data_IF_013245324200
#
_entry.id   IF_013245324200
#
_cell.length_a   1.000
_cell.length_b   1.000
_cell.length_c   1.000
_cell.angle_alpha   90.00
_cell.angle_beta   90.00
_cell.angle_gamma   90.00
#
_symmetry.space_group_name_H-M   'P 1'
#
loop_
_entity.id
_entity.type
_entity.pdbx_description
1 polymer ?
#
# COMPACT_ATOMS: atom_id res chain seq x y z
N UNK A 1 11.20 22.35 29.08
CA UNK A 1 11.85 22.73 28.24
C UNK A 1 12.58 21.93 27.21
N UNK A 2 12.16 23.01 26.13
CA UNK A 2 12.83 22.67 24.78
C UNK A 2 13.45 23.73 24.21
N UNK A 3 14.75 23.28 24.51
CA UNK A 3 16.09 24.46 23.84
C UNK A 3 15.68 24.27 22.46
N UNK A 4 15.21 25.46 21.56
CA UNK A 4 15.74 25.68 20.42
C UNK A 4 17.50 25.94 20.17
N UNK A 5 17.99 25.44 19.66
CA UNK A 5 19.10 26.40 19.36
C UNK A 5 19.06 26.23 17.99
N UNK A 6 18.80 27.79 17.41
CA UNK A 6 19.05 27.42 15.87
C UNK A 6 20.69 27.56 15.50
N UNK A 7 21.40 26.71 15.09
CA UNK A 7 22.38 26.43 14.72
C UNK A 7 22.42 26.93 12.52
N UNK A 8 23.12 27.95 12.61
CA UNK A 8 23.37 28.28 11.19
C UNK A 8 24.46 28.10 10.64
N UNK A 9 24.75 27.19 9.63
CA UNK A 9 26.27 26.51 9.16
C UNK A 9 27.10 27.72 8.54
N UNK A 10 28.24 27.81 9.03
CA UNK A 10 28.96 28.79 8.35
C UNK A 10 29.56 29.09 6.83
N UNK A 11 29.48 27.91 6.45
CA UNK A 11 29.75 27.76 5.13
C UNK A 11 28.58 26.90 4.59
N UNK A 12 28.32 27.65 3.16
CA UNK A 12 27.31 27.18 2.29
C UNK A 12 27.85 26.84 1.09
N UNK A 13 28.04 25.12 0.88
CA UNK A 13 28.58 24.93 -0.41
C UNK A 13 27.35 24.74 -1.57
N UNK A 14 26.97 24.46 -2.44
CA UNK A 14 26.19 24.69 -3.44
C UNK A 14 25.44 22.91 -2.94
N UNK A 15 26.47 21.99 -3.20
CA UNK A 15 26.18 20.36 -2.51
C UNK A 15 25.00 20.38 -1.60
N UNK A 16 25.48 20.95 -0.39
CA UNK A 16 24.72 20.90 1.56
C UNK A 16 23.44 21.74 1.09
N UNK A 17 22.96 22.61 0.15
CA UNK A 17 21.42 23.12 -0.15
C UNK A 17 20.70 22.09 -1.20
N UNK A 18 21.46 21.73 -1.56
CA UNK A 18 20.50 20.31 -1.98
C UNK A 18 19.64 19.66 -0.99
N UNK A 19 20.34 19.08 0.02
CA UNK A 19 19.94 18.05 0.79
C UNK A 19 19.38 18.84 2.59
N UNK A 20 19.08 20.18 1.83
CA UNK A 20 18.11 21.00 2.94
C UNK A 20 16.62 21.10 2.30
N UNK A 21 16.89 20.80 1.36
CA UNK A 21 14.97 20.59 0.73
C UNK A 21 14.35 19.53 2.09
N UNK A 22 13.87 20.42 2.68
CA UNK A 22 12.79 19.72 4.02
C UNK A 22 11.94 19.18 2.56
N UNK A 23 11.91 17.89 2.20
CA UNK A 23 11.61 16.55 1.81
C UNK A 23 10.03 16.88 2.64
N UNK A 24 8.69 17.21 2.28
CA UNK A 24 7.72 16.87 3.09
C UNK A 24 7.81 15.28 3.03
N UNK A 25 7.27 14.59 4.40
CA UNK A 25 7.85 13.53 4.78
C UNK A 25 6.50 12.85 3.90
N UNK A 26 6.57 12.35 2.83
CA UNK A 26 6.02 12.15 2.32
C UNK A 26 5.85 10.62 2.89
N UNK A 27 4.59 9.90 2.98
CA UNK A 27 4.00 8.88 4.05
C UNK A 27 5.03 7.94 3.15
N UNK A 28 5.50 6.74 4.19
CA UNK A 28 6.36 5.87 3.63
C UNK A 28 5.90 4.82 2.51
N UNK A 29 4.74 4.99 2.86
CA UNK A 29 3.87 4.33 1.67
C UNK A 29 4.47 4.47 0.30
N UNK A 30 4.30 6.08 0.04
CA UNK A 30 5.03 6.28 -1.51
C UNK A 30 5.89 5.72 -1.89
N UNK A 31 6.83 5.00 -1.14
CA UNK A 31 8.21 4.54 -1.72
C UNK A 31 8.31 3.04 -1.32
N UNK A 32 6.99 2.65 -1.35
CA UNK A 32 6.85 0.90 -0.78
C UNK A 32 6.69 0.40 -2.23
N UNK A 33 7.64 -0.96 -2.90
CA UNK A 33 7.65 -1.40 -3.91
C UNK A 33 7.60 -2.90 -3.62
N UNK A 34 7.10 -3.87 -4.10
CA UNK A 34 7.23 -5.39 -3.78
C UNK A 34 6.88 -5.38 -2.33
N UNK A 35 5.49 -5.51 -2.31
CA UNK A 35 4.61 -5.65 -0.65
C UNK A 35 3.56 -6.54 -0.82
N UNK A 36 3.15 -7.13 0.15
CA UNK A 36 1.88 -7.48 0.39
C UNK A 36 1.28 -6.33 1.20
N UNK A 37 -0.21 -6.06 0.84
CA UNK A 37 -0.89 -5.25 1.55
C UNK A 37 -2.25 -5.71 1.66
N UNK A 38 -3.09 -4.79 2.81
CA UNK A 38 -4.13 -5.41 3.04
C UNK A 38 -5.41 -3.80 2.66
N UNK A 39 -6.61 -3.90 1.97
CA UNK A 39 -7.30 -2.87 2.36
C UNK A 39 -8.15 -3.04 3.19
N UNK A 40 -8.70 -2.48 3.89
CA UNK A 40 -9.96 -2.70 4.71
C UNK A 40 -10.93 -1.40 4.43
N UNK A 41 -12.06 -2.11 4.05
CA UNK A 41 -13.20 -1.33 4.48
C UNK A 41 -13.31 0.16 5.45
N UNK A 42 -13.85 1.11 5.06
CA UNK A 42 -14.17 1.82 6.61
C UNK A 42 -15.60 1.96 6.86
N UNK A 43 -16.42 1.07 6.32
CA UNK A 43 -17.90 1.30 5.94
C UNK A 43 -18.87 -0.02 6.31
N UNK A 44 -17.67 -1.13 6.26
CA UNK A 44 -18.11 -1.86 6.45
C UNK A 44 -17.20 -3.42 7.21
N UNK A 45 -17.21 -4.52 7.30
CA UNK A 45 -15.98 -5.58 7.25
C UNK A 45 -15.34 -6.13 6.03
N UNK A 46 -15.32 -5.31 5.17
CA UNK A 46 -14.91 -6.07 3.96
C UNK A 46 -13.35 -5.41 3.80
N UNK A 47 -12.82 -6.69 3.33
CA UNK A 47 -11.35 -6.25 2.86
C UNK A 47 -10.63 -7.10 2.03
N UNK A 48 -9.59 -6.67 1.53
CA UNK A 48 -8.92 -7.27 0.72
C UNK A 48 -7.01 -7.16 0.96
N UNK A 49 -6.74 -8.10 0.51
CA UNK A 49 -5.27 -8.70 0.70
C UNK A 49 -4.71 -8.40 -0.91
N UNK A 50 -3.57 -8.23 -1.05
CA UNK A 50 -3.31 -8.19 -2.29
C UNK A 50 -1.68 -7.76 -2.70
N UNK A 51 -0.85 -7.80 -3.64
CA UNK A 51 0.24 -7.89 -3.84
C UNK A 51 0.64 -7.04 -5.06
N UNK A 52 2.03 -6.23 -5.06
CA UNK A 52 2.33 -5.47 -6.02
C UNK A 52 4.04 -5.47 -6.19
N UNK A 53 4.43 -5.60 -7.78
CA UNK A 53 5.52 -5.39 -7.81
C UNK A 53 6.15 -3.94 -7.85
N UNK A 54 5.25 -3.17 -8.67
CA UNK A 54 5.47 -1.89 -8.51
C UNK A 54 5.14 -0.88 -7.04
N UNK A 55 5.01 0.69 -6.60
CA UNK A 55 4.94 1.00 -5.90
C UNK A 55 3.53 1.01 -5.82
N UNK A 56 3.02 0.90 -4.48
CA UNK A 56 1.69 1.14 -3.34
C UNK A 56 0.61 2.17 -4.07
N UNK A 57 1.74 3.26 -4.05
CA UNK A 57 0.21 4.14 -4.50
C UNK A 57 -0.01 3.95 -5.59
N UNK A 58 0.68 3.87 -6.56
CA UNK A 58 -0.01 3.15 -8.33
C UNK A 58 -0.81 2.39 -8.52
N UNK A 59 -0.18 1.18 -7.33
CA UNK A 59 -1.76 0.06 -7.24
C UNK A 59 -2.71 0.28 -6.48
N UNK A 60 -3.11 1.13 -5.69
CA UNK A 60 -4.09 1.81 -5.19
C UNK A 60 -4.47 2.32 -6.25
N UNK A 61 -3.91 3.41 -6.74
CA UNK A 61 -4.94 4.43 -7.90
C UNK A 61 -5.74 3.17 -8.90
N UNK A 62 -4.76 2.42 -9.41
CA UNK A 62 -5.38 0.99 -10.31
C UNK A 62 -6.84 0.71 -9.23
N UNK A 63 -6.68 0.19 -8.06
CA UNK A 63 -8.47 0.10 -7.65
C UNK A 63 -8.97 1.07 -7.63
N UNK A 64 -9.29 2.40 -7.90
CA UNK A 64 -9.83 3.15 -8.80
C UNK A 64 -10.99 2.92 -9.97
N UNK A 65 -10.29 2.07 -10.59
CA UNK A 65 -11.31 1.56 -11.85
C UNK A 65 -11.95 0.55 -11.66
N UNK A 66 -12.81 0.58 -12.71
CA UNK A 66 -14.37 -0.10 -12.84
C UNK A 66 -14.36 -1.45 -12.40
N UNK A 67 -12.86 -1.98 -13.11
CA UNK A 67 -12.58 -3.14 -12.86
C UNK A 67 -12.11 -3.96 -11.60
N UNK A 68 -11.64 -3.15 -10.95
CA UNK A 68 -11.65 -3.62 -9.97
C UNK A 68 -12.43 -4.26 -8.51
N UNK A 69 -12.07 -4.68 -7.91
CA UNK A 69 -13.18 -5.66 -6.57
C UNK A 69 -13.63 -4.35 -5.82
N UNK A 70 -12.48 -4.12 -5.19
CA UNK A 70 -12.67 -2.89 -4.34
C UNK A 70 -14.04 -1.82 -5.03
N UNK A 71 -13.40 -1.34 -6.28
CA UNK A 71 -13.69 -0.57 -7.03
C UNK A 71 -15.77 -0.68 -7.18
N UNK A 72 -15.65 -2.24 -7.79
CA UNK A 72 -17.02 -2.60 -7.09
C UNK A 72 -18.07 -2.13 -6.21
N UNK A 73 -16.81 -2.89 -4.90
CA UNK A 73 -17.49 -3.15 -3.48
C UNK A 73 -18.41 -1.45 -3.25
N UNK A 74 -17.20 -0.41 -3.39
CA UNK A 74 -17.67 0.68 -2.83
C UNK A 74 -18.73 1.02 -3.98
N UNK A 75 -19.00 1.15 -4.82
CA UNK A 75 -19.90 1.14 -5.83
C UNK A 75 -21.55 0.97 -5.64
N UNK A 76 -21.37 -0.83 -5.27
CA UNK A 76 -22.69 -1.50 -5.19
C UNK A 76 -22.91 -1.62 -3.40
N UNK A 77 -22.20 -0.92 -2.57
CA UNK A 77 -22.35 -1.44 -1.46
C UNK A 77 -22.46 0.09 -0.65
N UNK A 78 -21.86 1.12 -1.20
CA UNK A 78 -21.56 2.54 -0.37
C UNK A 78 -21.59 3.66 -1.37
N UNK A 79 -22.36 3.73 -2.85
CA UNK A 79 -22.19 4.21 -3.83
C UNK A 79 -20.99 5.10 -4.54
N UNK A 80 -19.70 5.60 -3.94
CA UNK A 80 -18.60 6.04 -4.08
C UNK A 80 -17.55 5.85 -3.52
N UNK A 81 -16.54 5.67 -4.35
CA UNK A 81 -15.07 5.18 -4.01
C UNK A 81 -14.79 6.91 -3.33
N UNK A 82 -13.78 6.41 -2.15
CA UNK A 82 -13.34 7.63 -1.28
C UNK A 82 -12.34 8.35 -1.86
N UNK A 83 -12.25 9.55 -1.73
CA UNK A 83 -11.12 10.61 -2.80
C UNK A 83 -10.12 9.94 -1.97
N UNK A 84 -10.05 9.85 -0.90
CA UNK A 84 -8.42 9.37 0.01
C UNK A 84 -8.56 7.74 0.18
N UNK A 85 -8.52 6.95 -0.62
CA UNK A 85 -8.58 6.00 -0.73
C UNK A 85 -7.28 5.34 0.16
N UNK A 86 -6.22 6.01 0.00
CA UNK A 86 -4.42 5.61 0.32
C UNK A 86 -5.08 5.33 2.13
N UNK A 87 -5.83 5.81 3.02
CA UNK A 87 -5.98 5.44 3.69
C UNK A 87 -6.03 4.20 4.73
N UNK A 88 -6.72 3.94 3.27
CA UNK A 88 -7.85 2.46 3.82
C UNK A 88 -6.53 1.20 3.25
N UNK A 89 -5.39 1.64 3.19
CA UNK A 89 -4.20 0.57 2.79
C UNK A 89 -2.86 0.49 3.85
N UNK A 90 -3.07 -0.55 4.32
CA UNK A 90 -1.52 -1.29 5.03
C UNK A 90 -0.84 -1.85 4.71
N UNK A 91 0.09 -2.32 4.65
CA UNK A 91 1.47 -3.07 4.31
C UNK A 91 1.16 -4.18 5.17
N UNK A 92 1.03 -5.62 4.86
CA UNK A 92 1.88 -6.21 5.84
C UNK A 92 2.59 -6.58 5.66
N UNK A 93 3.65 -7.31 4.37
CA UNK A 93 4.63 -7.48 4.34
C UNK A 93 5.73 -6.50 2.96
N UNK A 94 6.68 -6.56 3.62
CA UNK A 94 7.93 -5.93 2.31
C UNK A 94 8.34 -7.89 2.05
N UNK A 95 8.39 -8.01 0.51
CA UNK A 95 9.21 -9.00 0.10
C UNK A 95 10.49 -8.56 -0.84
N UNK A 96 11.15 -9.61 -0.72
CA UNK A 96 12.10 -9.99 -1.67
C UNK A 96 12.34 -9.98 -3.03
N UNK A 97 11.15 -10.84 -3.29
CA UNK A 97 10.94 -10.75 -4.65
C UNK A 97 9.69 -11.00 -4.93
N UNK A 98 9.05 -11.47 -6.24
CA UNK A 98 7.90 -12.13 -6.92
C UNK A 98 7.25 -12.87 -6.16
N UNK A 99 8.07 -14.55 -5.83
CA UNK A 99 7.42 -15.69 -5.62
C UNK A 99 7.25 -15.64 -4.20
N UNK A 100 8.48 -14.97 -3.36
CA UNK A 100 8.23 -14.21 -1.39
C UNK A 100 6.46 -14.06 -1.68
N UNK A 101 6.51 -12.96 -2.28
CA UNK A 101 5.07 -11.74 -2.52
C UNK A 101 4.14 -13.06 -2.75
N UNK A 102 4.15 -13.80 -3.91
CA UNK A 102 2.92 -15.03 -4.04
C UNK A 102 2.63 -15.99 -2.91
N UNK A 103 3.50 -15.69 -2.28
CA UNK A 103 3.42 -17.26 -1.33
C UNK A 103 2.48 -16.27 0.17
N UNK A 104 3.46 -14.98 0.65
CA UNK A 104 3.30 -13.98 1.45
C UNK A 104 1.52 -13.89 1.30
N UNK A 105 1.26 -13.90 0.02
CA UNK A 105 -0.15 -13.46 -0.61
C UNK A 105 -1.29 -14.49 -0.05
N UNK A 106 -0.89 -15.40 -0.64
CA UNK A 106 -1.57 -16.41 0.21
C UNK A 106 -1.75 -16.67 0.97
N UNK A 107 -0.92 -16.93 2.00
CA UNK A 107 -0.83 -17.17 3.17
C UNK A 107 -1.69 -16.28 4.02
N UNK A 108 -1.74 -14.92 4.03
CA UNK A 108 -2.29 -13.56 4.57
C UNK A 108 -3.69 -13.73 4.15
N UNK A 109 -4.12 -14.56 2.63
CA UNK A 109 -5.38 -14.60 2.70
C UNK A 109 -6.30 -15.52 3.20
N UNK A 110 -5.31 -17.03 3.56
CA UNK A 110 -6.13 -17.80 4.12
C UNK A 110 -6.17 -17.45 5.90
N UNK A 111 -5.43 -16.32 6.24
CA UNK A 111 -5.26 -16.13 7.73
C UNK A 111 -5.56 -15.34 7.72
N UNK A 112 -6.56 -14.15 7.13
CA UNK A 112 -7.54 -13.07 7.15
C UNK A 112 -8.73 -13.44 6.84
N UNK A 113 -9.03 -14.06 6.01
CA UNK A 113 -10.03 -14.43 5.39
C UNK A 113 -10.40 -13.04 4.27
N UNK A 114 -10.24 -12.58 3.49
CA UNK A 114 -10.83 -11.22 3.43
C UNK A 114 -11.96 -10.98 2.63
N UNK A 115 -13.16 -10.40 2.69
CA UNK A 115 -14.38 -11.08 1.67
C UNK A 115 -14.28 -10.24 0.50
N UNK A 116 -13.52 -9.83 0.27
CA UNK A 116 -13.37 -8.97 -1.41
C UNK A 116 -12.53 -10.06 -2.18
N UNK A 117 -11.43 -10.51 -1.47
CA UNK A 117 -10.54 -11.72 -2.64
C UNK A 117 -11.95 -12.30 -2.75
N UNK A 118 -11.54 -12.85 -4.59
CA UNK A 118 -12.95 -14.32 -5.16
C UNK A 118 -11.30 -14.96 -5.36
N UNK A 119 -11.73 -16.35 -5.63
CA UNK A 119 -11.13 -17.26 -5.75
C UNK A 119 -10.31 -17.22 -7.15
N UNK A 120 -10.78 -16.85 -8.01
CA UNK A 120 -10.02 -15.98 -9.61
C UNK A 120 -9.14 -15.04 -9.19
N UNK A 121 -9.27 -14.36 -7.89
CA UNK A 121 -7.74 -13.32 -7.81
C UNK A 121 -6.76 -13.92 -7.41
N UNK A 122 -6.77 -15.06 -6.79
CA UNK A 122 -5.59 -16.18 -6.43
C UNK A 122 -4.80 -17.44 -7.76
N UNK A 123 -3.57 -16.78 -8.38
CA UNK A 123 -3.56 -18.01 -9.48
C UNK A 123 -3.08 -19.35 -8.54
N UNK A 124 -4.34 -20.43 -8.90
CA UNK A 124 -3.93 -21.81 -8.37
C UNK A 124 -2.97 -22.29 -8.54
N UNK A 125 -1.92 -22.39 -7.40
CA UNK A 125 -0.72 -22.74 -7.47
C UNK A 125 -0.47 -23.98 -6.71
N UNK A 126 -0.62 -25.07 -7.79
CA UNK A 126 -0.17 -26.45 -6.71
C UNK A 126 1.36 -26.45 -6.49
N UNK A 127 1.29 -26.20 -5.09
CA UNK A 127 2.66 -26.70 -4.32
C UNK A 127 2.59 -28.30 -4.67
N UNK A 128 3.79 -28.45 -5.53
CA UNK A 128 4.41 -29.93 -4.84
C UNK A 128 5.48 -29.75 -3.86
N UNK A 129 4.48 -30.25 -2.57
CA UNK A 129 5.77 -30.92 -1.59
C UNK A 129 6.48 -32.02 -1.91
#
# INVERSE_FOLDING_TARGET
MKVQTTVQPVFVSRKVSQDLKVREIKPQIVNQQRVVYQFQCDLCDAGYVGYTRGHLHTRVDGHKRKASSIYKHYHEQHSEVPKDLLKRFSILKKCSNKFDCLVNEMLFIRDLKPTLNVQSDSIRAKVFV
#
